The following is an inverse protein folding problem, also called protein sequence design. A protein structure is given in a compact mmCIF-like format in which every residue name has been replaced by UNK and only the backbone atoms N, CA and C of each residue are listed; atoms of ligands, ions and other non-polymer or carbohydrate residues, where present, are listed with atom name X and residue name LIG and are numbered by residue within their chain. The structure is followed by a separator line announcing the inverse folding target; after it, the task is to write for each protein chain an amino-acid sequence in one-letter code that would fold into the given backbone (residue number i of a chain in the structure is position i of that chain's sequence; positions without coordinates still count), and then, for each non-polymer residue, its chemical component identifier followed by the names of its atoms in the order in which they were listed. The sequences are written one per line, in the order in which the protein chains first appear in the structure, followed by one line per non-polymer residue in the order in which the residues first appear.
data_IF_038866203906
#
_entry.id   IF_038866203906
#
_cell.length_a   1.000
_cell.length_b   1.000
_cell.length_c   1.000
_cell.angle_alpha   90.00
_cell.angle_beta   90.00
_cell.angle_gamma   90.00
#
_symmetry.space_group_name_H-M   'P 1'
#
loop_
_entity.id
_entity.type
_entity.pdbx_description
1 polymer ?
#
# COMPACT_ATOMS: atom_id res chain seq x y z
N UNK A 1 19.70 22.05 -13.21
CA UNK A 1 18.51 21.38 -13.18
C UNK A 1 17.93 21.53 -14.77
N UNK A 2 18.32 21.06 -15.81
CA UNK A 2 17.69 21.53 -16.77
C UNK A 2 16.44 20.80 -17.71
N UNK A 3 15.26 21.41 -16.71
CA UNK A 3 13.61 21.12 -16.92
C UNK A 3 13.37 19.82 -16.14
N UNK A 4 13.95 19.41 -14.89
CA UNK A 4 13.75 18.68 -14.26
C UNK A 4 13.48 19.18 -12.70
N UNK A 5 12.23 19.23 -12.44
CA UNK A 5 11.74 19.79 -10.85
C UNK A 5 12.08 18.81 -9.84
N UNK A 6 12.39 17.19 -10.26
CA UNK A 6 13.19 16.50 -9.26
C UNK A 6 14.49 15.44 -9.31
N UNK A 7 15.16 15.64 -9.29
CA UNK A 7 16.71 14.55 -9.54
C UNK A 7 16.68 13.96 -8.34
N UNK A 8 16.64 12.58 -8.38
CA UNK A 8 17.25 11.26 -7.25
C UNK A 8 17.90 10.57 -7.79
N UNK A 9 19.09 10.45 -7.01
CA UNK A 9 20.01 9.44 -7.45
C UNK A 9 19.96 7.81 -6.61
N UNK A 10 19.65 6.95 -7.07
CA UNK A 10 19.57 5.76 -6.78
C UNK A 10 20.65 5.12 -6.95
N UNK A 11 21.22 4.01 -5.96
CA UNK A 11 22.11 2.99 -6.49
C UNK A 11 21.53 1.77 -7.33
N UNK A 12 22.47 1.18 -7.93
CA UNK A 12 22.19 -0.02 -9.05
C UNK A 12 21.58 -1.00 -8.49
N UNK A 13 22.77 -0.91 -7.29
CA UNK A 13 22.55 -2.20 -6.31
C UNK A 13 21.47 -2.10 -4.97
N UNK A 14 20.55 -3.10 -4.68
CA UNK A 14 19.81 -2.69 -3.83
C UNK A 14 19.23 -4.03 -3.06
N UNK A 15 19.08 -4.09 -1.51
CA UNK A 15 19.01 -4.94 -0.76
C UNK A 15 17.92 -5.70 -0.87
N UNK A 16 17.82 -7.36 -1.26
CA UNK A 16 16.74 -7.71 -1.72
C UNK A 16 15.12 -7.59 -1.44
N UNK A 17 15.13 -6.78 0.41
CA UNK A 17 14.49 -6.80 0.76
C UNK A 17 13.43 -5.40 -0.01
N UNK A 18 14.51 -4.37 0.63
CA UNK A 18 14.22 -3.23 -0.45
C UNK A 18 13.27 -3.30 -1.83
N UNK A 19 14.02 -4.29 -2.88
CA UNK A 19 13.27 -4.51 -3.82
C UNK A 19 12.10 -5.00 -4.15
N UNK A 20 11.82 -5.64 -2.65
CA UNK A 20 10.51 -6.41 -2.87
C UNK A 20 9.76 -5.75 -2.10
N UNK A 21 10.06 -4.39 -1.11
CA UNK A 21 8.88 -3.48 -0.86
C UNK A 21 8.37 -2.69 -1.91
N UNK A 22 9.77 -2.03 -2.67
CA UNK A 22 9.27 -0.85 -4.02
C UNK A 22 8.57 -1.95 -5.05
N UNK A 23 8.57 -3.35 -5.34
CA UNK A 23 7.73 -3.96 -6.49
C UNK A 23 6.39 -4.40 -5.17
N UNK A 24 5.91 -4.30 -4.18
CA UNK A 24 4.98 -4.31 -3.96
C UNK A 24 3.98 -3.09 -3.51
N UNK A 25 4.78 -1.70 -2.92
CA UNK A 25 4.44 -0.47 -3.53
C UNK A 25 4.42 -0.04 -4.60
N UNK A 26 5.26 -0.01 -5.86
CA UNK A 26 4.62 0.25 -7.22
C UNK A 26 3.55 -0.73 -7.77
N UNK A 27 3.35 -1.75 -7.85
CA UNK A 27 2.41 -2.54 -7.92
C UNK A 27 0.88 -1.91 -7.34
N UNK A 28 0.84 -1.70 -6.53
CA UNK A 28 -0.15 -1.16 -5.51
C UNK A 28 -0.81 0.53 -5.47
N UNK A 29 0.31 1.37 -5.78
CA UNK A 29 0.26 2.45 -5.98
C UNK A 29 -0.39 3.43 -7.09
N UNK A 30 -0.89 4.46 -6.84
CA UNK A 30 -0.83 5.04 -8.29
C UNK A 30 -0.39 6.20 -8.37
N UNK A 31 0.62 6.02 -7.87
CA UNK A 31 2.03 7.56 -8.08
C UNK A 31 2.61 7.44 -9.49
N UNK A 32 2.59 8.72 -10.14
CA UNK A 32 3.45 8.99 -11.37
C UNK A 32 4.31 8.15 -11.55
N UNK A 33 4.99 8.09 -11.12
CA UNK A 33 6.92 7.80 -11.09
C UNK A 33 6.98 6.68 -9.99
N UNK A 34 7.38 5.58 -10.55
CA UNK A 34 8.28 4.28 -10.01
C UNK A 34 8.89 5.04 -8.64
N UNK A 35 8.71 4.63 -7.42
CA UNK A 35 9.63 5.12 -6.48
C UNK A 35 10.83 3.62 -6.15
N UNK A 36 11.91 3.96 -5.61
CA UNK A 36 13.19 3.75 -6.12
C UNK A 36 14.22 4.04 -4.62
N UNK A 37 14.93 3.06 -4.29
CA UNK A 37 15.62 3.34 -3.34
C UNK A 37 16.55 4.80 -3.71
N UNK A 38 16.29 5.52 -2.95
CA UNK A 38 17.38 6.61 -3.20
C UNK A 38 18.63 7.46 -2.25
N UNK A 39 19.24 7.86 -2.04
CA UNK A 39 20.30 7.81 -1.25
C UNK A 39 20.42 9.98 -1.25
N UNK A 40 20.23 9.91 -2.15
CA UNK A 40 20.18 11.64 -2.36
C UNK A 40 19.58 12.40 -3.00
N UNK A 41 18.33 13.22 -2.68
CA UNK A 41 17.64 14.10 -3.98
C UNK A 41 17.77 15.52 -3.79
N UNK A 42 17.31 15.95 -5.17
CA UNK A 42 17.54 17.68 -5.32
C UNK A 42 15.91 17.67 -5.57
N UNK A 43 15.73 18.60 -5.42
CA UNK A 43 13.75 19.38 -4.95
C UNK A 43 13.75 20.70 -5.66
N UNK A 44 12.97 21.12 -6.39
CA UNK A 44 12.80 22.34 -6.92
C UNK A 44 11.92 22.86 -5.89
N UNK A 45 12.20 23.97 -5.88
CA UNK A 45 11.20 24.92 -4.69
C UNK A 45 9.62 24.29 -5.36
N UNK A 46 9.46 24.94 -6.44
CA UNK A 46 8.39 24.76 -6.97
C UNK A 46 7.34 23.24 -6.61
N UNK A 47 8.26 21.78 -6.27
CA UNK A 47 8.03 20.40 -6.16
C UNK A 47 7.84 20.79 -4.66
N UNK A 48 8.68 21.16 -3.82
CA UNK A 48 7.93 21.57 -2.38
C UNK A 48 7.04 21.85 -2.13
N UNK A 49 6.88 23.37 -3.12
CA UNK A 49 5.32 23.89 -2.41
C UNK A 49 4.21 23.23 -2.75
N UNK A 50 4.64 22.34 -3.96
CA UNK A 50 3.37 21.23 -4.82
C UNK A 50 3.40 20.15 -3.61
N UNK A 51 4.04 19.77 -2.91
CA UNK A 51 4.17 18.62 -1.56
C UNK A 51 3.40 19.05 -0.86
N UNK A 52 3.83 20.49 -0.46
CA UNK A 52 3.16 21.10 1.07
C UNK A 52 1.69 21.31 1.12
N UNK A 53 1.55 21.44 -0.48
CA UNK A 53 0.16 21.66 -0.43
C UNK A 53 -0.70 20.65 -0.53
N UNK A 54 -0.15 19.33 -0.98
CA UNK A 54 -1.38 18.25 -1.03
C UNK A 54 -0.90 17.29 0.70
N UNK A 55 -0.39 18.32 1.34
CA UNK A 55 -0.86 17.93 3.29
C UNK A 55 0.67 18.50 3.90
N UNK A 56 0.62 18.81 4.67
CA UNK A 56 2.04 18.67 5.33
C UNK A 56 2.26 18.15 6.51
N UNK A 57 1.52 17.34 6.57
CA UNK A 57 1.61 15.79 7.79
C UNK A 57 1.57 14.82 6.87
N UNK A 58 2.23 14.78 5.77
CA UNK A 58 2.66 13.75 4.50
C UNK A 58 4.23 12.74 5.48
N UNK A 59 3.66 11.72 6.43
CA UNK A 59 4.99 10.77 6.77
C UNK A 59 6.02 10.19 6.23
N UNK A 60 5.20 9.92 4.53
CA UNK A 60 6.42 9.43 3.44
C UNK A 60 6.40 10.95 2.28
N UNK A 61 7.56 11.82 2.67
CA UNK A 61 7.92 12.81 1.88
C UNK A 61 8.24 12.26 0.43
N UNK A 62 8.72 11.31 -0.29
CA UNK A 62 9.42 10.29 -1.06
C UNK A 62 7.73 10.07 -1.89
N UNK A 63 7.03 9.17 -1.06
CA UNK A 63 5.57 8.97 -1.65
C UNK A 63 4.69 10.73 -2.42
N UNK A 64 4.99 11.24 -1.66
CA UNK A 64 4.42 12.83 -1.68
C UNK A 64 5.31 13.36 -3.33
N UNK A 65 6.55 13.74 -2.93
CA UNK A 65 7.19 13.84 -4.45
C UNK A 65 6.86 13.23 -5.99
N UNK A 66 6.63 11.65 -5.59
CA UNK A 66 6.58 10.88 -6.98
C UNK A 66 4.99 11.08 -7.18
N UNK A 67 3.96 11.31 -6.74
CA UNK A 67 2.84 11.67 -6.67
C UNK A 67 2.38 13.06 -7.33
N UNK A 68 3.35 14.01 -6.95
CA UNK A 68 3.36 15.64 -7.38
C UNK A 68 3.02 15.87 -8.73
N UNK A 69 3.21 14.73 -9.79
CA UNK A 69 2.86 14.78 -11.37
C UNK A 69 4.15 16.15 -11.74
N UNK A 70 5.08 16.39 -10.89
CA UNK A 70 6.58 17.05 -11.51
C UNK A 70 7.30 16.23 -12.15
N UNK A 71 7.98 17.28 -13.75
CA UNK A 71 9.13 16.06 -13.76
C UNK A 71 10.29 15.61 -13.37
N UNK A 72 10.58 14.22 -12.93
CA UNK A 72 11.19 13.48 -12.14
C UNK A 72 12.32 12.71 -13.35
N UNK A 73 13.75 12.60 -12.46
CA UNK A 73 14.98 12.16 -13.04
C UNK A 73 15.55 11.49 -12.52
N UNK A 74 15.82 9.96 -12.71
CA UNK A 74 17.13 9.48 -12.15
C UNK A 74 18.21 9.41 -12.16
N UNK A 75 19.30 9.41 -11.39
CA UNK A 75 20.68 9.79 -11.30
C UNK A 75 20.88 7.79 -11.00
N UNK A 76 21.64 7.33 -11.77
CA UNK A 76 22.10 6.17 -11.24
C UNK A 76 23.52 5.66 -10.72
N UNK A 77 24.36 5.48 -9.75
CA UNK A 77 25.17 5.28 -9.21
C UNK A 77 25.68 4.25 -8.31
N UNK A 78 26.77 3.87 -8.94
CA UNK A 78 27.82 2.43 -7.78
C UNK A 78 27.91 2.87 -7.23
N UNK A 79 26.87 2.24 -5.46
CA UNK A 79 27.56 2.47 -3.93
C UNK A 79 26.30 1.76 -3.48
N UNK A 80 27.14 1.30 -2.15
CA UNK A 80 25.99 0.43 -1.42
C UNK A 80 25.16 1.58 -0.26
N UNK A 81 23.95 1.39 -0.05
CA UNK A 81 23.26 2.20 0.70
C UNK A 81 23.45 1.04 2.22
N UNK A 82 23.96 1.85 3.63
CA UNK A 82 24.19 1.89 4.54
C UNK A 82 23.29 2.52 5.45
N UNK A 83 22.51 2.28 6.82
CA UNK A 83 21.31 2.74 7.35
C UNK A 83 20.85 2.26 7.87
N UNK A 84 20.57 2.52 9.25
CA UNK A 84 19.64 1.82 10.43
C UNK A 84 17.97 1.11 10.14
N UNK A 85 18.32 -0.10 10.44
CA UNK A 85 16.78 -0.86 9.82
C UNK A 85 15.42 -0.77 10.33
N UNK A 86 15.31 -0.15 11.56
CA UNK A 86 14.40 -0.22 12.46
C UNK A 86 13.10 0.44 12.19
N UNK A 87 13.67 2.02 12.05
CA UNK A 87 13.21 3.06 11.48
C UNK A 87 12.44 3.32 10.23
N UNK A 88 13.28 3.00 8.88
CA UNK A 88 12.88 2.83 7.96
C UNK A 88 12.07 1.47 7.43
N UNK A 89 11.46 0.02 8.50
CA UNK A 89 10.89 -0.46 8.72
C UNK A 89 9.54 0.19 8.84
N UNK A 90 9.27 1.06 10.10
CA UNK A 90 7.90 1.64 10.06
C UNK A 90 7.50 2.32 9.24
N UNK A 91 8.48 3.47 8.62
CA UNK A 91 8.43 4.49 7.45
C UNK A 91 7.75 3.62 6.39
N UNK A 92 8.23 2.45 6.27
CA UNK A 92 8.06 1.50 5.09
C UNK A 92 6.34 1.16 5.00
N UNK A 93 6.20 0.51 6.08
CA UNK A 93 4.60 0.07 6.98
C UNK A 93 3.59 1.50 6.39
N UNK A 94 4.24 2.13 7.46
CA UNK A 94 2.83 3.33 7.28
C UNK A 94 2.95 3.75 5.52
N UNK A 95 4.00 4.40 5.05
CA UNK A 95 3.83 4.15 3.80
C UNK A 95 2.89 3.52 2.65
N UNK A 96 3.55 2.06 2.73
CA UNK A 96 2.22 1.19 2.05
C UNK A 96 0.94 1.09 2.94
N UNK A 97 0.30 1.67 3.72
CA UNK A 97 -1.17 1.39 4.40
C UNK A 97 -1.43 2.98 3.68
N UNK A 98 -0.87 4.12 3.57
CA UNK A 98 -1.31 5.79 3.71
C UNK A 98 -1.75 6.02 2.04
N UNK A 99 -0.17 5.13 1.29
CA UNK A 99 -0.41 5.45 -0.65
C UNK A 99 -0.90 4.16 -1.25
N UNK A 100 -0.66 2.90 -0.97
CA UNK A 100 -1.47 1.77 -1.39
C UNK A 100 -2.91 0.97 -1.01
N UNK A 101 -3.54 0.77 -1.81
CA UNK A 101 -4.51 -0.05 -1.60
C UNK A 101 -3.88 -1.79 -1.32
N UNK A 102 -2.77 -1.77 -0.45
CA UNK A 102 -2.36 -3.37 -0.62
C UNK A 102 -3.03 -3.94 0.62
N UNK A 103 -3.19 -2.68 1.91
CA UNK A 103 -4.13 -3.60 2.99
C UNK A 103 -4.93 -4.13 2.53
N UNK A 104 -6.43 -3.55 1.28
CA UNK A 104 -7.59 -3.45 1.25
C UNK A 104 -7.15 -4.82 0.69
N UNK A 105 -6.36 -5.04 -0.59
CA UNK A 105 -6.31 -5.99 -1.67
C UNK A 105 -6.02 -7.42 -0.45
N UNK A 106 -4.96 -7.30 0.01
CA UNK A 106 -4.75 -7.81 1.00
C UNK A 106 -6.00 -8.70 1.85
N UNK A 107 -6.76 -8.09 2.49
CA UNK A 107 -7.90 -8.53 3.55
C UNK A 107 -8.68 -9.16 2.61
N UNK A 108 -8.92 -8.56 1.29
CA UNK A 108 -9.93 -9.47 0.57
C UNK A 108 -9.54 -10.48 -0.05
N UNK A 109 -7.97 -10.34 -0.35
CA UNK A 109 -7.84 -11.85 -1.11
C UNK A 109 -8.23 -13.24 0.13
N UNK A 110 -7.65 -12.65 0.98
CA UNK A 110 -7.77 -13.55 2.36
C UNK A 110 -9.76 -13.71 2.80
N UNK A 111 -10.25 -12.84 2.57
CA UNK A 111 -11.64 -13.11 2.76
C UNK A 111 -12.11 -14.10 1.67
N UNK A 112 -11.67 -13.92 0.20
CA UNK A 112 -12.06 -14.68 -0.68
C UNK A 112 -11.62 -16.33 -0.64
N UNK A 113 -10.09 -15.99 -0.07
CA UNK A 113 -9.92 -17.84 0.29
C UNK A 113 -10.37 -18.43 1.16
N UNK A 114 -11.09 -17.81 2.50
CA UNK A 114 -11.47 -18.15 3.77
C UNK A 114 -13.04 -18.90 2.91
N UNK A 115 -13.51 -17.91 2.12
CA UNK A 115 -14.99 -18.36 1.67
C UNK A 115 -15.19 -19.66 0.84
N UNK A 116 -14.06 -19.67 -0.08
CA UNK A 116 -13.58 -20.85 -0.54
C UNK A 116 -13.42 -22.16 0.04
N UNK A 117 -12.57 -21.76 1.09
CA UNK A 117 -12.00 -22.82 2.38
C UNK A 117 -13.71 -23.08 2.33
N UNK A 118 -14.67 -22.31 3.08
CA UNK A 118 -15.54 -22.51 3.58
C UNK A 118 -16.88 -23.58 2.59
N UNK A 119 -16.83 -23.20 1.56
CA UNK A 119 -17.49 -23.60 0.44
C UNK A 119 -16.90 -25.38 0.63
N UNK A 120 -15.59 -25.45 0.50
CA UNK A 120 -14.79 -26.73 0.30
C UNK A 120 -15.22 -27.53 1.03
N UNK A 121 -15.64 -27.16 2.64
CA UNK A 121 -15.69 -27.99 3.60
C UNK A 121 -17.15 -28.26 3.76
N UNK A 122 -17.87 -27.49 3.31
CA UNK A 122 -19.80 -27.66 3.39
C UNK A 122 -19.83 -28.91 2.13
N UNK A 123 -19.17 -29.20 1.22
CA UNK A 123 -19.16 -30.08 0.40
C UNK A 123 -18.56 -31.16 1.22
N UNK A 124 -17.64 -31.28 1.63
CA UNK A 124 -16.94 -32.44 2.32
C UNK A 124 -17.84 -32.65 3.05
N UNK A 125 -18.43 -31.97 4.29
CA UNK A 125 -19.33 -32.10 5.00
C UNK A 125 -20.59 -32.68 4.64
N UNK A 126 -21.46 -32.21 3.42
CA UNK A 126 -22.47 -33.13 2.87
C UNK A 126 -21.77 -34.48 2.43
N UNK A 127 -20.78 -34.72 1.47
CA UNK A 127 -20.21 -36.41 1.63
C UNK A 127 -20.11 -36.82 2.65
N UNK A 128 -19.71 -36.98 3.27
CA UNK A 128 -19.52 -37.57 4.64
C UNK A 128 -20.96 -37.77 5.21
N UNK A 129 -21.66 -37.10 5.65
CA UNK A 129 -23.09 -37.73 5.70
C UNK A 129 -23.94 -38.27 4.99
N UNK A 130 -23.52 -38.45 3.36
CA UNK A 130 -24.21 -39.22 2.79
C UNK A 130 -23.69 -40.36 3.01
N UNK A 131 -22.43 -40.64 2.87
CA UNK A 131 -21.54 -41.74 2.76
C UNK A 131 -20.95 -42.72 4.04
N UNK A 132 -20.83 -41.55 5.16
CA UNK A 132 -20.38 -42.43 6.14
C UNK A 132 -21.46 -42.50 7.52
N UNK A 133 -21.15 -42.46 8.77
CA UNK A 133 -21.61 -42.24 10.23
C UNK A 133 -21.02 -40.90 10.87
N UNK A 134 -20.75 -40.11 10.77
CA UNK A 134 -20.16 -38.72 11.48
C UNK A 134 -19.97 -38.72 12.97
N UNK A 135 -18.83 -38.57 13.25
CA UNK A 135 -19.13 -38.21 14.70
C UNK A 135 -20.66 -37.01 15.09
N UNK A 136 -21.23 -37.34 15.99
CA UNK A 136 -22.38 -36.61 16.38
C UNK A 136 -21.60 -35.51 16.84
N UNK A 137 -22.37 -33.93 16.45
CA UNK A 137 -21.81 -32.80 16.65
C UNK A 137 -20.67 -32.63 15.89
N UNK A 138 -19.77 -33.14 15.15
CA UNK A 138 -18.59 -32.59 14.76
C UNK A 138 -18.33 -31.50 12.97
N UNK A 139 -19.70 -32.30 13.27
CA UNK A 139 -19.81 -31.51 11.17
C UNK A 139 -20.39 -30.26 11.74
N UNK A 140 -21.46 -30.12 12.98
CA UNK A 140 -21.88 -28.93 12.63
C UNK A 140 -21.05 -27.50 13.42
N UNK A 141 -20.42 -27.95 14.41
CA UNK A 141 -19.18 -27.51 15.13
C UNK A 141 -17.85 -26.89 14.23
N UNK A 142 -17.52 -27.80 13.02
CA UNK A 142 -16.66 -27.57 11.61
C UNK A 142 -17.44 -26.43 10.79
N UNK A 143 -18.69 -26.46 11.03
CA UNK A 143 -19.35 -25.97 9.96
C UNK A 143 -20.22 -24.22 10.65
N UNK A 144 -20.10 -24.02 11.71
CA UNK A 144 -20.23 -22.97 12.44
C UNK A 144 -19.27 -21.96 12.70
N UNK A 145 -17.86 -22.96 12.82
CA UNK A 145 -16.37 -22.28 13.26
C UNK A 145 -16.19 -21.82 11.99
N UNK A 146 -16.29 -22.43 10.77
CA UNK A 146 -15.72 -21.74 9.14
C UNK A 146 -16.37 -20.50 8.99
N UNK A 147 -17.80 -21.06 9.01
CA UNK A 147 -18.57 -19.97 8.70
C UNK A 147 -18.40 -18.86 9.07
N UNK A 148 -18.26 -18.44 10.93
CA UNK A 148 -17.90 -17.76 11.41
C UNK A 148 -16.48 -16.69 10.85
N UNK A 149 -15.84 -17.71 11.07
CA UNK A 149 -14.23 -16.64 10.46
C UNK A 149 -14.78 -16.45 9.09
N UNK A 150 -15.03 -17.27 8.27
CA UNK A 150 -14.93 -16.43 7.02
C UNK A 150 -16.25 -15.34 6.87
N UNK A 151 -17.30 -15.37 8.07
CA UNK A 151 -17.99 -13.85 7.92
C UNK A 151 -16.96 -12.56 8.91
N UNK A 152 -16.31 -13.23 10.00
CA UNK A 152 -15.17 -11.93 10.36
C UNK A 152 -14.12 -11.51 9.21
N UNK A 153 -13.42 -12.47 8.38
CA UNK A 153 -12.79 -11.68 7.12
C UNK A 153 -13.68 -11.35 6.42
N UNK A 154 -15.12 -10.94 6.18
CA UNK A 154 -15.64 -10.62 5.78
C UNK A 154 -15.67 -8.76 6.23
N UNK A 155 -16.57 -8.81 7.10
CA UNK A 155 -16.26 -7.32 8.13
C UNK A 155 -15.00 -7.01 8.06
N UNK A 156 -13.90 -7.83 8.57
CA UNK A 156 -12.32 -7.25 8.40
C UNK A 156 -11.45 -6.26 6.64
N UNK A 157 -12.45 -6.79 5.76
CA UNK A 157 -12.76 -6.37 4.82
C UNK A 157 -13.26 -4.90 4.66
N UNK A 158 -14.06 -5.25 4.88
CA UNK A 158 -14.95 -4.18 4.96
C UNK A 158 -14.55 -3.19 5.42
N UNK A 159 -14.26 -3.10 6.78
CA UNK A 159 -13.49 -2.31 7.91
C UNK A 159 -12.43 -1.38 7.51
N UNK A 160 -11.46 -2.21 6.54
CA UNK A 160 -10.63 -2.00 6.10
C UNK A 160 -10.81 -1.01 5.24
N UNK A 161 -11.70 -1.44 4.21
CA UNK A 161 -11.91 -0.32 2.87
C UNK A 161 -12.43 0.97 3.63
N UNK A 162 -13.48 1.55 4.76
CA UNK A 162 -13.71 2.01 5.03
C UNK A 162 -12.42 3.34 5.85
N UNK A 163 -11.74 2.56 6.49
CA UNK A 163 -10.69 3.19 6.98
C UNK A 163 -9.60 3.57 5.88
N UNK A 164 -9.47 2.66 4.60
CA UNK A 164 -8.59 3.43 3.71
C UNK A 164 -9.37 4.82 3.24
N UNK A 165 -10.50 4.58 2.71
CA UNK A 165 -11.54 5.66 2.32
C UNK A 165 -11.58 7.22 3.08
N UNK A 166 -11.71 6.61 4.62
CA UNK A 166 -11.03 7.62 5.34
C UNK A 166 -9.52 8.36 5.35
N UNK A 167 -9.13 7.64 5.64
CA UNK A 167 -7.43 8.62 5.11
C UNK A 167 -7.56 9.01 4.20
N UNK A 168 -7.60 8.50 2.78
CA UNK A 168 -8.35 9.08 1.63
C UNK A 168 -8.46 10.40 1.39
N UNK A 169 -9.50 10.53 2.47
CA UNK A 169 -10.30 11.86 2.72
C UNK A 169 -9.52 12.89 3.20
N UNK A 170 -9.01 12.20 4.33
CA UNK A 170 -8.03 13.29 5.24
C UNK A 170 -6.91 14.05 4.71
N UNK A 171 -6.48 12.87 3.69
CA UNK A 171 -4.88 13.45 3.25
C UNK A 171 -5.36 14.51 1.61
N UNK A 172 -5.87 13.72 1.23
CA UNK A 172 -6.07 14.10 -0.43
C UNK A 172 -7.38 15.79 -0.18
N UNK A 173 -7.64 16.66 1.09
CA UNK A 173 -7.99 17.38 1.18
C UNK A 173 -6.83 18.57 0.14
N UNK A 174 -7.39 18.77 -1.21
CA UNK A 174 -6.81 19.61 -1.60
C UNK A 174 -6.97 20.85 -1.54
N UNK A 175 -5.48 21.59 -0.72
CA UNK A 175 -5.90 23.07 -0.46
C UNK A 175 -5.33 23.71 -1.99
N UNK A 176 -6.25 24.63 -2.35
CA UNK A 176 -5.89 25.64 -3.80
C UNK A 176 -4.22 25.81 -4.14
N UNK A 177 -3.88 25.41 -4.87
CA UNK A 177 -2.60 25.95 -5.09
C UNK A 177 -2.75 26.58 -6.38
N UNK A 178 -2.40 28.26 -5.50
CA UNK A 178 -2.46 29.74 -6.72
C UNK A 178 -0.76 29.58 -7.36
N UNK A 179 -0.69 28.77 -8.28
CA UNK A 179 0.42 28.77 -8.83
C UNK A 179 1.46 30.23 -9.67
N UNK A 180 0.64 30.95 -9.97
CA UNK A 180 0.47 32.48 -10.15
C UNK A 180 -0.23 33.46 -10.20
N UNK A 181 -0.23 34.74 -9.77
CA UNK A 181 -0.97 35.84 -9.28
C UNK A 181 -0.71 36.77 -10.79
N UNK A 182 -1.12 37.07 -11.55
CA UNK A 182 -0.59 38.17 -12.58
C UNK A 182 -1.55 39.25 -12.01
N UNK A 183 -0.75 40.53 -11.65
CA UNK A 183 -1.65 41.88 -11.73
C UNK A 183 -1.52 42.60 -13.05
N UNK A 184 -2.87 42.28 -13.03
CA UNK A 184 -3.41 43.07 -14.80
C UNK A 184 -3.16 44.40 -14.36
#
# INVERSE_FOLDING_TARGET
MSGNDIVTVCPRTVRGWSRMFYRIFNANSNAAYELRTDVFRLVSRRAINRAHAMGDNLPYRKAAYASCGLKMSVLEFDGAVTGKKTERFELAMDSLTLYTNFGYKFSLGLTVCMFVAALAELVYTITVWLTGSPISGWTTTMFVLTLGLAGLFAILAITIKYLTLILKLIFQKQKYLIESTERL
#
